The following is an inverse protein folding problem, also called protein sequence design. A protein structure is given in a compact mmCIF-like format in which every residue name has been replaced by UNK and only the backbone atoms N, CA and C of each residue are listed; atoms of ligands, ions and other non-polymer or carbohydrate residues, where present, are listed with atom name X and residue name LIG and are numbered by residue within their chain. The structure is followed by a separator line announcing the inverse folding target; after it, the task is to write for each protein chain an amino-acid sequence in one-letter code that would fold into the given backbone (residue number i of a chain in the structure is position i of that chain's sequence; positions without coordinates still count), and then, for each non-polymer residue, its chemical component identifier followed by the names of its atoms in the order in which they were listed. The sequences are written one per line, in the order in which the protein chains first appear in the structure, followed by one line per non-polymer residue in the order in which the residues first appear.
data_IF_922141422348
#
_entry.id   IF_922141422348
#
_cell.length_a   1.000
_cell.length_b   1.000
_cell.length_c   1.000
_cell.angle_alpha   90.00
_cell.angle_beta   90.00
_cell.angle_gamma   90.00
#
_symmetry.space_group_name_H-M   'P 1'
#
loop_
_entity.id
_entity.type
_entity.pdbx_description
1 polymer ?
#
# COMPACT_ATOMS: atom_id res chain seq x y z
N UNK A 1 -31.44 55.14 -37.82
CA UNK A 1 -32.41 53.92 -37.52
C UNK A 1 -31.02 53.17 -37.67
N UNK A 2 -30.61 52.55 -36.68
CA UNK A 2 -29.79 51.55 -37.03
C UNK A 2 -30.22 50.30 -36.35
N UNK A 3 -30.10 49.15 -37.40
CA UNK A 3 -31.35 47.41 -36.76
C UNK A 3 -29.87 46.84 -36.54
N UNK A 4 -29.51 46.22 -35.20
CA UNK A 4 -29.25 45.52 -34.27
C UNK A 4 -29.36 44.30 -35.06
N UNK A 5 -27.54 43.84 -34.89
CA UNK A 5 -27.25 42.27 -35.26
C UNK A 5 -27.47 41.78 -34.53
N UNK A 6 -28.32 40.36 -34.52
CA UNK A 6 -28.75 39.42 -33.64
C UNK A 6 -27.72 38.56 -33.51
N UNK A 7 -27.60 38.57 -31.96
CA UNK A 7 -26.84 36.77 -31.78
C UNK A 7 -27.21 35.59 -32.48
N UNK A 8 -26.57 35.08 -33.23
CA UNK A 8 -27.05 33.94 -33.67
C UNK A 8 -26.42 32.63 -32.28
N UNK A 9 -27.30 32.24 -31.55
CA UNK A 9 -26.68 31.15 -30.48
C UNK A 9 -26.62 30.13 -31.29
N UNK A 10 -25.23 29.64 -31.93
CA UNK A 10 -24.75 28.41 -32.20
C UNK A 10 -25.14 26.94 -31.01
N UNK A 11 -26.60 26.61 -31.59
CA UNK A 11 -27.44 25.74 -30.48
C UNK A 11 -26.09 24.78 -30.57
N UNK A 12 -25.34 23.99 -29.95
CA UNK A 12 -24.63 23.02 -29.58
C UNK A 12 -25.60 21.63 -30.27
N UNK A 13 -24.66 21.10 -31.43
CA UNK A 13 -25.44 19.91 -32.37
C UNK A 13 -25.36 18.78 -30.77
N UNK A 14 -25.54 17.83 -30.47
CA UNK A 14 -25.98 16.65 -29.76
C UNK A 14 -24.76 15.69 -30.26
N UNK A 15 -23.54 15.34 -29.66
CA UNK A 15 -22.43 14.50 -29.70
C UNK A 15 -23.06 13.37 -30.67
N UNK A 16 -22.87 13.06 -32.03
CA UNK A 16 -23.01 12.58 -32.91
C UNK A 16 -22.95 10.79 -31.88
N UNK A 17 -23.92 9.85 -32.35
CA UNK A 17 -23.99 8.67 -31.44
C UNK A 17 -22.50 7.73 -31.81
N UNK A 18 -21.83 8.04 -32.73
CA UNK A 18 -20.57 7.39 -32.84
C UNK A 18 -19.36 8.37 -31.84
N UNK A 19 -19.76 9.02 -31.48
CA UNK A 19 -18.85 9.94 -30.43
C UNK A 19 -19.09 8.92 -29.02
N UNK A 20 -19.83 9.26 -28.68
CA UNK A 20 -20.64 8.49 -27.19
C UNK A 20 -20.02 6.63 -27.18
N UNK A 21 -20.13 6.14 -28.13
CA UNK A 21 -19.91 4.47 -27.89
C UNK A 21 -18.35 4.48 -28.41
N UNK A 22 -17.36 5.25 -28.90
CA UNK A 22 -16.07 5.36 -28.68
C UNK A 22 -15.40 5.91 -27.52
N UNK A 23 -16.26 7.08 -27.16
CA UNK A 23 -15.89 7.35 -25.58
C UNK A 23 -16.10 6.32 -24.58
N UNK A 24 -16.99 5.57 -24.76
CA UNK A 24 -17.37 4.76 -23.64
C UNK A 24 -16.26 3.26 -23.83
N UNK A 25 -15.70 3.30 -25.24
CA UNK A 25 -15.19 1.64 -25.49
C UNK A 25 -13.91 2.24 -24.49
N UNK A 26 -13.52 3.67 -24.87
CA UNK A 26 -12.09 3.63 -25.00
C UNK A 26 -11.72 3.82 -23.19
N UNK A 27 -13.10 4.59 -22.09
CA UNK A 27 -12.66 4.66 -21.06
C UNK A 27 -12.76 3.13 -20.50
N UNK A 28 -13.55 2.30 -20.50
CA UNK A 28 -13.37 0.87 -20.57
C UNK A 28 -11.95 0.41 -20.57
N UNK A 29 -11.41 0.61 -21.72
CA UNK A 29 -10.14 0.15 -22.21
C UNK A 29 -9.47 0.43 -21.26
N UNK A 30 -9.29 2.05 -20.83
CA UNK A 30 -7.91 2.79 -19.85
C UNK A 30 -8.38 2.33 -18.74
N UNK A 31 -9.39 1.75 -17.88
CA UNK A 31 -9.58 0.84 -17.12
C UNK A 31 -8.62 -0.24 -16.71
N UNK A 32 -9.26 -1.04 -18.27
CA UNK A 32 -8.30 -2.81 -18.01
C UNK A 32 -6.61 -2.67 -18.17
N UNK A 33 -6.41 -1.51 -18.96
CA UNK A 33 -4.74 -0.93 -18.90
C UNK A 33 -4.22 -0.94 -17.65
N UNK A 34 -4.91 -0.18 -17.00
CA UNK A 34 -4.34 0.10 -15.75
C UNK A 34 -3.79 -1.18 -14.74
N UNK A 35 -5.18 -1.98 -15.31
CA UNK A 35 -5.13 -3.23 -14.02
C UNK A 35 -4.44 -4.25 -14.79
N UNK A 36 -4.10 -4.55 -15.97
CA UNK A 36 -3.13 -4.88 -16.76
C UNK A 36 -1.36 -4.84 -16.21
N UNK A 37 -1.49 -3.51 -16.36
CA UNK A 37 0.08 -2.91 -15.99
C UNK A 37 0.11 -3.23 -14.62
N UNK A 38 -0.52 -3.04 -13.73
CA UNK A 38 -0.78 -3.28 -12.26
C UNK A 38 -0.37 -5.04 -12.25
N UNK A 39 -1.19 -6.10 -12.46
CA UNK A 39 -1.21 -7.03 -12.67
C UNK A 39 0.47 -7.68 -12.95
N UNK A 40 0.80 -7.31 -13.80
CA UNK A 40 2.38 -7.55 -14.48
C UNK A 40 3.25 -7.28 -13.85
N UNK A 41 2.93 -5.53 -13.05
CA UNK A 41 3.99 -5.11 -12.27
C UNK A 41 4.23 -6.16 -10.93
N UNK A 42 2.85 -6.54 -10.61
CA UNK A 42 3.05 -7.92 -9.08
C UNK A 42 3.59 -9.09 -9.46
N UNK A 43 4.00 -9.11 -11.00
CA UNK A 43 5.14 -10.31 -11.85
C UNK A 43 3.27 -11.62 -11.72
N UNK A 44 2.30 -11.32 -11.99
CA UNK A 44 1.27 -12.50 -12.61
C UNK A 44 1.76 -13.19 -13.97
N UNK A 45 1.36 -14.32 -14.05
CA UNK A 45 1.87 -15.09 -15.07
C UNK A 45 0.66 -14.77 -16.42
N UNK A 46 1.49 -15.40 -17.69
CA UNK A 46 0.43 -14.99 -18.73
C UNK A 46 -1.11 -15.81 -18.17
N UNK A 47 -1.34 -17.36 -18.27
CA UNK A 47 -2.41 -18.06 -17.79
C UNK A 47 -3.43 -16.96 -16.75
N UNK A 48 -2.74 -16.61 -15.68
CA UNK A 48 -3.63 -15.85 -14.72
C UNK A 48 -3.96 -14.58 -15.48
N UNK A 49 -3.28 -13.74 -16.08
CA UNK A 49 -3.89 -12.68 -16.79
C UNK A 49 -5.23 -13.57 -17.60
N UNK A 50 -4.93 -14.09 -18.54
CA UNK A 50 -5.82 -14.69 -19.71
C UNK A 50 -7.07 -15.51 -18.64
N UNK A 51 -6.96 -15.93 -17.60
CA UNK A 51 -7.68 -16.51 -16.74
C UNK A 51 -8.68 -15.11 -16.09
N UNK A 52 -7.92 -14.38 -15.95
CA UNK A 52 -8.55 -13.16 -14.61
C UNK A 52 -9.46 -12.20 -15.82
N UNK A 53 -8.56 -11.70 -17.04
CA UNK A 53 -9.10 -10.58 -17.65
C UNK A 53 -10.26 -11.42 -18.86
N UNK A 54 -10.05 -12.62 -18.88
CA UNK A 54 -11.18 -13.38 -20.16
C UNK A 54 -10.81 -13.04 -21.33
N UNK A 55 -9.45 -12.60 -21.78
CA UNK A 55 -8.76 -12.01 -22.48
C UNK A 55 -7.80 -13.21 -23.23
N UNK A 56 -8.61 -13.68 -24.41
CA UNK A 56 -7.46 -14.67 -25.26
C UNK A 56 -5.83 -14.69 -25.83
N UNK A 57 -5.30 -15.23 -25.80
CA UNK A 57 -3.66 -15.56 -25.40
C UNK A 57 -3.14 -14.21 -26.18
N UNK A 58 -3.78 -14.02 -27.66
CA UNK A 58 -3.26 -13.08 -28.46
C UNK A 58 -3.87 -11.42 -27.80
N UNK A 59 -4.95 -11.30 -27.64
CA UNK A 59 -5.54 -10.15 -27.70
C UNK A 59 -4.70 -9.68 -26.00
N UNK A 60 -3.87 -10.30 -25.15
CA UNK A 60 -3.49 -10.45 -24.34
C UNK A 60 -2.06 -9.88 -24.25
N UNK A 61 -1.33 -10.50 -25.55
CA UNK A 61 -0.05 -9.96 -25.51
C UNK A 61 0.28 -8.58 -26.79
N UNK A 62 -0.88 -8.56 -27.24
CA UNK A 62 -1.41 -7.51 -28.67
C UNK A 62 -1.68 -6.35 -27.37
N UNK A 63 -2.37 -6.27 -26.45
CA UNK A 63 -2.28 -5.29 -25.27
C UNK A 63 -0.83 -4.39 -24.61
N UNK A 64 -0.37 -6.44 -24.33
CA UNK A 64 0.89 -5.76 -23.43
C UNK A 64 1.39 -4.70 -24.41
N UNK A 65 2.26 -5.30 -25.97
CA UNK A 65 3.10 -4.47 -26.74
C UNK A 65 2.36 -2.99 -27.07
N UNK A 66 0.95 -2.81 -27.08
CA UNK A 66 0.27 -1.66 -27.29
C UNK A 66 0.72 -0.46 -26.36
N UNK A 67 0.76 -1.21 -24.43
CA UNK A 67 1.19 -0.78 -23.65
C UNK A 67 2.78 -0.45 -23.48
N UNK A 68 3.73 -1.16 -24.00
CA UNK A 68 5.03 -0.88 -23.68
C UNK A 68 5.39 -2.34 -22.49
N UNK A 69 4.53 -2.61 -21.85
CA UNK A 69 4.79 -3.36 -20.94
C UNK A 69 5.54 -4.61 -21.36
N UNK A 70 6.85 -4.76 -19.87
CA UNK A 70 6.98 -6.19 -20.12
C UNK A 70 6.66 -7.65 -20.38
N UNK A 71 7.12 -8.30 -20.89
CA UNK A 71 6.43 -9.75 -20.82
C UNK A 71 6.62 -10.63 -20.15
N UNK A 72 4.74 -11.01 -19.31
CA UNK A 72 4.79 -11.13 -18.26
C UNK A 72 5.66 -12.69 -18.36
N UNK A 73 6.13 -13.39 -16.92
CA UNK A 73 6.72 -14.92 -17.32
C UNK A 73 5.17 -15.71 -17.19
N UNK A 74 6.06 -17.14 -17.89
CA UNK A 74 5.42 -17.99 -17.97
C UNK A 74 4.80 -18.91 -16.65
N UNK A 75 4.61 -18.33 -15.40
CA UNK A 75 4.82 -18.69 -13.84
C UNK A 75 3.49 -19.39 -14.03
N UNK A 76 3.27 -20.80 -13.49
CA UNK A 76 2.03 -21.74 -13.35
C UNK A 76 1.03 -20.97 -12.51
N UNK A 77 -0.30 -20.55 -12.82
CA UNK A 77 -0.85 -20.35 -11.23
C UNK A 77 -0.52 -21.09 -10.50
N UNK A 78 -0.56 -20.04 -9.05
CA UNK A 78 -0.34 -20.94 -7.68
C UNK A 78 -1.56 -21.57 -7.31
N UNK A 79 -1.34 -22.99 -6.97
CA UNK A 79 -2.29 -23.51 -6.30
C UNK A 79 -3.14 -22.88 -5.20
N UNK A 80 -4.55 -23.00 -5.30
CA UNK A 80 -4.94 -21.94 -3.77
C UNK A 80 -4.79 -23.14 -3.16
N UNK A 81 -3.81 -23.23 -1.96
CA UNK A 81 -4.04 -23.64 -0.65
C UNK A 81 -4.42 -23.16 0.48
N UNK A 82 -5.21 -23.88 1.43
CA UNK A 82 -6.51 -23.24 2.58
C UNK A 82 -7.42 -23.57 2.35
N UNK A 83 -8.26 -23.46 3.48
CA UNK A 83 -9.56 -23.77 3.77
C UNK A 83 -10.53 -23.40 2.63
N UNK A 84 -10.30 -21.74 2.37
CA UNK A 84 -11.07 -21.37 1.18
C UNK A 84 -10.29 -20.81 0.06
N UNK A 85 -9.88 -21.51 -0.90
CA UNK A 85 -9.06 -21.20 -2.06
C UNK A 85 -9.65 -20.01 -2.72
N UNK A 86 -9.05 -19.26 -3.65
CA UNK A 86 -9.58 -18.05 -4.45
C UNK A 86 -9.85 -18.87 -5.55
N UNK A 87 -11.41 -18.79 -5.90
CA UNK A 87 -11.51 -19.46 -7.12
C UNK A 87 -11.22 -18.24 -8.41
N UNK A 88 -10.84 -19.08 -9.77
CA UNK A 88 -11.01 -17.85 -11.01
C UNK A 88 -12.00 -16.11 -10.61
N UNK A 89 -13.75 -16.95 -10.29
CA UNK A 89 -14.76 -16.30 -10.39
C UNK A 89 -14.84 -15.35 -9.21
N UNK A 90 -14.01 -15.36 -8.11
CA UNK A 90 -14.06 -14.83 -6.72
C UNK A 90 -13.02 -13.48 -7.10
N UNK A 91 -11.71 -14.05 -7.79
CA UNK A 91 -10.88 -13.05 -8.34
C UNK A 91 -11.65 -11.93 -9.38
N UNK A 92 -12.21 -12.72 -10.48
CA UNK A 92 -13.36 -11.85 -11.44
C UNK A 92 -14.11 -10.82 -10.56
N UNK A 93 -14.84 -11.60 -9.89
CA UNK A 93 -15.86 -10.77 -9.20
C UNK A 93 -14.88 -9.41 -8.24
N UNK A 94 -13.57 -9.63 -7.53
CA UNK A 94 -13.09 -8.77 -7.33
C UNK A 94 -12.68 -7.61 -8.03
N UNK A 95 -12.35 -8.29 -9.53
CA UNK A 95 -11.49 -6.99 -9.90
C UNK A 95 -12.47 -6.54 -10.78
N UNK A 96 -13.83 -6.66 -10.61
CA UNK A 96 -15.08 -5.84 -11.10
C UNK A 96 -15.68 -5.10 -10.36
N UNK A 97 -15.83 -5.22 -8.99
CA UNK A 97 -15.98 -4.41 -8.19
C UNK A 97 -15.16 -3.91 -7.50
N UNK A 98 -14.13 -4.14 -7.42
CA UNK A 98 -13.20 -3.37 -7.30
C UNK A 98 -12.87 -1.98 -7.75
N UNK A 99 -12.78 -1.48 -9.49
CA UNK A 99 -12.85 -0.84 -10.15
C UNK A 99 -14.05 -0.35 -10.30
N UNK A 100 -15.23 -0.82 -10.03
CA UNK A 100 -16.64 -0.41 -9.27
C UNK A 100 -16.85 0.48 -8.47
N UNK A 101 -15.79 1.12 -8.07
CA UNK A 101 -15.72 1.88 -6.67
C UNK A 101 -16.31 1.50 -5.73
N UNK A 102 -16.69 -0.18 -5.20
CA UNK A 102 -17.30 -0.82 -4.32
C UNK A 102 -16.91 -0.74 -3.18
N UNK A 103 -17.41 -0.54 -1.64
CA UNK A 103 -16.63 -0.52 -0.44
C UNK A 103 -16.74 -1.64 -0.20
N UNK A 104 -14.79 -1.74 0.88
CA UNK A 104 -14.41 -3.20 1.07
C UNK A 104 -15.55 -4.13 1.84
N UNK A 105 -16.29 -3.14 2.65
CA UNK A 105 -16.95 -4.03 3.69
C UNK A 105 -17.78 -4.71 2.56
N UNK A 106 -18.78 -4.14 1.65
CA UNK A 106 -19.48 -4.74 0.63
C UNK A 106 -19.05 -5.71 -0.23
N UNK A 107 -17.84 -5.92 -1.02
CA UNK A 107 -17.04 -6.71 -1.64
C UNK A 107 -16.70 -8.26 -0.40
N UNK A 108 -16.69 -7.94 0.66
CA UNK A 108 -16.09 -8.96 1.34
C UNK A 108 -17.14 -9.96 1.90
N UNK A 109 -18.61 -8.55 2.58
CA UNK A 109 -20.03 -9.44 2.11
C UNK A 109 -20.28 -10.59 0.84
N UNK A 110 -20.31 -9.49 0.11
CA UNK A 110 -20.90 -10.49 -1.25
C UNK A 110 -19.45 -11.86 -1.57
N UNK A 111 -18.70 -11.24 -1.42
CA UNK A 111 -17.71 -12.84 -1.35
C UNK A 111 -17.17 -14.17 -0.17
N UNK A 112 -18.76 -13.52 0.94
CA UNK A 112 -18.31 -14.28 2.38
C UNK A 112 -16.63 -14.49 2.47
N UNK A 113 -15.88 -13.53 2.52
CA UNK A 113 -14.80 -13.21 3.07
C UNK A 113 -14.54 -12.06 4.22
N UNK A 114 -13.41 -12.06 4.64
CA UNK A 114 -12.90 -10.98 4.97
C UNK A 114 -12.18 -10.03 4.32
N UNK A 115 -12.55 -8.38 4.86
CA UNK A 115 -12.07 -7.57 4.29
C UNK A 115 -10.30 -7.45 4.76
N UNK A 116 -9.45 -8.01 5.36
CA UNK A 116 -8.71 -8.11 5.12
C UNK A 116 -7.75 -9.21 4.30
N UNK A 117 -8.74 -10.49 4.06
CA UNK A 117 -8.16 -11.21 2.48
C UNK A 117 -8.60 -10.37 1.18
N UNK A 118 -9.82 -9.66 1.33
CA UNK A 118 -9.47 -8.93 0.24
C UNK A 118 -8.73 -8.09 -0.09
N UNK A 119 -8.22 -6.87 1.03
CA UNK A 119 -6.97 -6.09 0.85
C UNK A 119 -5.68 -6.94 0.41
N UNK A 120 -5.50 -8.18 1.64
CA UNK A 120 -4.63 -9.06 0.49
C UNK A 120 -4.26 -9.62 -0.38
N UNK A 121 -5.81 -9.79 -1.40
CA UNK A 121 -5.30 -10.48 -2.58
C UNK A 121 -5.14 -9.15 -3.64
N UNK A 122 -6.15 -7.86 -3.54
CA UNK A 122 -5.88 -6.75 -4.22
C UNK A 122 -4.14 -6.49 -4.62
N UNK A 123 -3.72 -6.45 -3.16
CA UNK A 123 -2.25 -5.93 -3.03
C UNK A 123 -1.35 -7.35 -4.32
N UNK A 124 -1.90 -8.83 -3.93
CA UNK A 124 -0.51 -10.09 -4.78
C UNK A 124 -0.93 -9.24 -6.31
N UNK A 125 -2.63 -8.56 -6.63
CA UNK A 125 -3.12 -8.55 -7.94
C UNK A 125 -2.36 -7.34 -8.34
N UNK A 126 -2.10 -6.54 -7.84
CA UNK A 126 -1.24 -5.37 -8.38
C UNK A 126 -2.45 -4.29 -8.49
N UNK A 127 -3.64 -4.58 -7.68
CA UNK A 127 -5.07 -3.29 -8.42
C UNK A 127 -4.43 -1.78 -7.75
N UNK A 128 -4.99 -0.71 -8.42
CA UNK A 128 -4.64 0.31 -7.94
C UNK A 128 -5.03 1.02 -6.82
N UNK A 129 -4.52 1.64 -5.92
CA UNK A 129 -5.28 2.36 -4.52
C UNK A 129 -6.59 3.13 -4.99
N UNK A 130 -7.43 2.79 -4.54
CA UNK A 130 -8.37 4.21 -4.70
C UNK A 130 -8.41 5.57 -3.93
N UNK A 131 -8.65 6.27 -4.11
CA UNK A 131 -9.72 7.45 -3.27
C UNK A 131 -10.82 6.78 -2.46
N UNK A 132 -10.48 7.53 -1.33
CA UNK A 132 -11.45 7.00 0.05
C UNK A 132 -12.92 7.23 -0.47
N UNK A 133 -12.81 9.17 -1.34
CA UNK A 133 -14.29 9.55 -1.53
C UNK A 133 -14.85 9.08 -2.56
N UNK A 134 -13.82 8.12 -3.22
CA UNK A 134 -15.18 7.53 -4.44
C UNK A 134 -15.41 6.12 -4.23
N UNK A 135 -15.58 5.80 -2.63
CA UNK A 135 -16.28 4.87 -2.43
C UNK A 135 -17.57 4.56 -2.41
N UNK A 136 -18.63 3.81 -2.32
CA UNK A 136 -19.79 3.78 -2.33
C UNK A 136 -20.25 2.41 -1.69
N UNK A 137 -21.38 2.38 -0.88
CA UNK A 137 -21.67 1.20 -0.37
C UNK A 137 -22.63 0.38 -1.70
N UNK A 138 -22.88 -0.83 -1.39
CA UNK A 138 -23.59 -1.58 -2.46
C UNK A 138 -24.37 -2.57 -1.96
N UNK A 139 -25.26 -2.78 -2.11
CA UNK A 139 -25.88 -4.06 -1.29
C UNK A 139 -25.58 -5.70 -1.82
N UNK A 140 -25.32 -6.78 -1.24
CA UNK A 140 -24.58 -8.18 -1.99
C UNK A 140 -25.31 -8.40 -3.43
N UNK A 141 -26.78 -8.09 -3.59
CA UNK A 141 -27.15 -8.54 -4.92
C UNK A 141 -26.61 -7.81 -5.95
N UNK A 142 -27.23 -6.39 -5.67
CA UNK A 142 -26.02 -5.34 -7.00
C UNK A 142 -24.24 -5.65 -6.76
N UNK A 143 -24.27 -6.18 -6.32
CA UNK A 143 -22.41 -6.75 -6.07
C UNK A 143 -22.49 -8.14 -6.35
N UNK A 144 -23.47 -8.95 -6.86
CA UNK A 144 -23.60 -10.21 -8.02
C UNK A 144 -24.13 -9.55 -8.92
N UNK A 145 -24.49 -8.79 -9.50
CA UNK A 145 -25.34 -8.41 -10.67
C UNK A 145 -24.00 -7.69 -11.43
N UNK A 146 -23.07 -6.76 -10.61
CA UNK A 146 -21.84 -5.96 -11.15
C UNK A 146 -20.82 -7.41 -11.57
N UNK A 147 -20.69 -8.33 -10.75
CA UNK A 147 -19.70 -9.34 -11.28
C UNK A 147 -20.21 -10.27 -12.69
N UNK A 148 -21.73 -10.44 -12.86
CA UNK A 148 -21.70 -10.68 -13.84
C UNK A 148 -22.22 -10.10 -15.11
N UNK A 149 -21.99 -8.52 -15.34
CA UNK A 149 -21.26 -8.21 -16.82
C UNK A 149 -20.35 -8.46 -17.15
N UNK A 150 -19.13 -8.78 -15.64
CA UNK A 150 -17.97 -9.33 -16.21
C UNK A 150 -17.50 -10.81 -16.48
N UNK A 151 -18.66 -11.30 -16.40
CA UNK A 151 -18.32 -12.86 -16.68
C UNK A 151 -17.51 -12.68 -18.22
N UNK A 152 -16.31 -13.42 -18.72
CA UNK A 152 -16.53 -13.52 -20.08
C UNK A 152 -17.47 -14.26 -20.26
N UNK A 153 -18.25 -13.68 -21.43
CA UNK A 153 -19.12 -14.67 -22.74
C UNK A 153 -18.04 -15.52 -22.72
N UNK A 154 -18.32 -16.74 -22.46
CA UNK A 154 -18.07 -17.94 -23.14
C UNK A 154 -18.51 -17.81 -24.63
N UNK A 155 -17.88 -17.13 -25.28
CA UNK A 155 -18.46 -17.04 -27.09
C UNK A 155 -18.21 -18.37 -26.93
N UNK A 156 -19.15 -19.09 -27.42
CA UNK A 156 -19.52 -20.42 -27.36
C UNK A 156 -18.66 -20.97 -28.62
N UNK A 157 -17.86 -21.44 -28.10
CA UNK A 157 -16.87 -22.03 -29.16
C UNK A 157 -16.99 -22.92 -29.38
N UNK A 158 -18.41 -23.55 -29.51
CA UNK A 158 -19.32 -24.15 -29.97
C UNK A 158 -19.11 -24.67 -31.54
N UNK A 159 -18.29 -25.76 -31.95
CA UNK A 159 -18.25 -26.01 -33.66
C UNK A 159 -17.46 -25.46 -34.49
N UNK A 160 -16.77 -23.88 -34.30
CA UNK A 160 -15.24 -24.47 -35.42
C UNK A 160 -13.77 -25.16 -35.21
N UNK A 161 -14.86 -26.67 -34.77
CA UNK A 161 -14.49 -27.55 -35.39
C UNK A 161 -14.65 -28.12 -36.95
N UNK A 162 -15.15 -27.29 -37.73
CA UNK A 162 -15.35 -27.42 -39.04
C UNK A 162 -13.34 -26.73 -39.43
N UNK A 163 -12.88 -27.82 -39.57
CA UNK A 163 -11.32 -28.09 -40.42
C UNK A 163 -11.24 -27.38 -41.54
N UNK A 164 -11.10 -25.84 -41.79
CA UNK A 164 -10.66 -24.94 -43.04
C UNK A 164 -9.61 -26.13 -43.70
N UNK A 165 -8.78 -26.39 -43.36
CA UNK A 165 -8.16 -27.37 -44.05
C UNK A 165 -8.41 -28.44 -45.40
N UNK A 166 -9.77 -28.75 -45.51
CA UNK A 166 -9.97 -29.16 -46.85
C UNK A 166 -10.41 -28.67 -47.57
N UNK A 167 -10.76 -27.08 -47.84
CA UNK A 167 -11.18 -25.99 -48.75
C UNK A 167 -9.84 -24.95 -49.72
N UNK A 168 -8.80 -25.29 -49.16
CA UNK A 168 -7.74 -24.06 -49.51
C UNK A 168 -6.72 -24.83 -50.30
N UNK A 169 -7.05 -25.86 -50.18
CA UNK A 169 -5.73 -26.84 -51.38
C UNK A 169 -5.89 -26.12 -52.63
N UNK A 170 -6.40 -25.35 -52.97
CA UNK A 170 -7.08 -25.20 -54.55
C UNK A 170 -6.63 -23.85 -55.25
N UNK A 171 -5.86 -22.95 -54.10
CA UNK A 171 -6.00 -21.55 -54.63
C UNK A 171 -4.13 -21.10 -54.46
N UNK A 172 -3.45 -22.24 -53.43
CA UNK A 172 -2.02 -21.52 -53.44
C UNK A 172 -0.93 -22.17 -54.08
N UNK A 173 -1.20 -22.23 -55.69
CA UNK A 173 -0.12 -22.06 -56.81
C UNK A 173 -0.14 -21.25 -57.48
N UNK A 174 -0.81 -19.89 -57.06
CA UNK A 174 -0.45 -18.92 -58.17
C UNK A 174 0.04 -17.11 -57.39
N UNK A 175 0.51 -17.15 -56.08
CA UNK A 175 1.02 -15.88 -55.61
C UNK A 175 2.35 -16.15 -54.65
N UNK A 176 3.15 -16.96 -55.34
CA UNK A 176 4.78 -16.76 -55.14
C UNK A 176 5.26 -17.11 -56.29
N UNK A 177 5.56 -15.50 -56.66
CA UNK A 177 6.31 -14.64 -57.74
C UNK A 177 6.56 -13.22 -57.47
N UNK A 178 7.03 -12.95 -55.85
CA UNK A 178 7.63 -11.95 -55.98
C UNK A 178 8.24 -11.49 -54.40
N UNK A 179 9.22 -11.63 -54.51
CA UNK A 179 9.72 -11.64 -53.27
C UNK A 179 10.90 -10.14 -53.43
N UNK A 180 10.44 -9.30 -52.19
CA UNK A 180 11.08 -7.84 -52.14
C UNK A 180 12.59 -8.60 -51.47
N UNK A 181 13.60 -7.54 -52.01
CA UNK A 181 14.72 -7.63 -51.14
C UNK A 181 14.69 -7.10 -50.13
N UNK A 182 16.06 -7.46 -48.96
CA UNK A 182 16.30 -6.95 -47.99
C UNK A 182 16.76 -5.44 -47.75
N UNK A 183 16.39 -4.33 -46.64
CA UNK A 183 16.21 -3.38 -46.70
C UNK A 183 17.90 -2.95 -46.46
N UNK A 184 18.97 -2.26 -46.42
CA UNK A 184 20.14 -1.85 -45.94
C UNK A 184 20.28 -1.48 -44.54
N UNK A 185 21.32 -1.77 -44.07
CA UNK A 185 21.86 -1.65 -42.20
C UNK A 185 21.52 -0.50 -42.00
N UNK A 186 20.93 -0.09 -41.22
CA UNK A 186 21.14 1.28 -40.45
C UNK A 186 22.09 1.26 -39.53
N UNK A 187 23.16 2.09 -39.52
CA UNK A 187 24.25 2.32 -38.14
C UNK A 187 24.05 2.83 -37.01
N UNK A 188 23.69 2.03 -35.95
CA UNK A 188 23.55 2.22 -34.88
C UNK A 188 24.82 3.37 -34.30
N UNK A 189 24.35 4.77 -34.23
CA UNK A 189 25.05 5.80 -33.71
C UNK A 189 24.81 5.17 -32.02
N UNK A 190 26.11 4.58 -30.80
CA UNK A 190 26.18 5.22 -29.64
C UNK A 190 26.47 6.10 -29.23
N UNK A 191 25.34 7.63 -28.89
CA UNK A 191 25.37 8.06 -28.25
C UNK A 191 25.35 8.21 -26.36
N UNK A 192 26.66 8.03 -26.26
CA UNK A 192 26.62 7.66 -24.70
C UNK A 192 27.13 9.29 -23.93
N UNK A 193 25.99 9.16 -23.00
CA UNK A 193 25.83 10.47 -22.29
C UNK A 193 26.43 10.32 -21.01
N UNK A 194 27.40 10.99 -21.37
CA UNK A 194 28.27 11.80 -20.16
C UNK A 194 27.48 12.63 -19.23
N UNK A 195 27.05 12.44 -18.41
CA UNK A 195 26.01 13.57 -17.26
C UNK A 195 26.96 13.80 -15.76
N UNK A 196 28.63 13.98 -15.82
CA UNK A 196 29.01 14.60 -14.64
C UNK A 196 30.02 15.82 -15.39
N UNK A 197 29.63 17.09 -15.38
CA UNK A 197 30.39 18.02 -15.64
C UNK A 197 28.86 19.38 -15.22
N UNK A 198 29.08 19.91 -14.04
CA UNK A 198 29.30 21.58 -13.71
C UNK A 198 29.98 21.42 -11.95
N UNK A 199 30.40 21.92 -12.01
CA UNK A 199 31.26 22.54 -10.69
C UNK A 199 30.87 24.40 -11.02
N UNK A 200 30.90 24.60 -9.65
CA UNK A 200 31.34 26.50 -9.44
C UNK A 200 30.05 26.67 -8.96
N UNK A 201 29.63 26.56 -7.57
CA UNK A 201 29.96 28.44 -6.85
C UNK A 201 30.45 28.33 -5.49
N UNK A 202 31.75 28.71 -5.40
CA UNK A 202 32.63 29.48 -3.99
C UNK A 202 31.96 30.28 -3.27
N UNK A 203 31.67 29.86 -1.98
CA UNK A 203 31.59 30.46 -0.69
C UNK A 203 32.86 30.68 0.65
N UNK A 204 33.53 31.64 0.48
CA UNK A 204 34.30 31.72 1.51
C UNK A 204 34.18 30.93 2.93
N UNK A 205 35.21 30.73 3.41
CA UNK A 205 35.17 30.36 4.95
C UNK A 205 36.74 30.94 5.88
N UNK A 206 36.09 31.28 6.58
CA UNK A 206 36.83 31.66 8.26
C UNK A 206 37.43 30.29 8.54
N UNK A 207 38.72 30.93 8.43
CA UNK A 207 40.00 30.47 9.77
C UNK A 207 39.76 29.36 10.59
N UNK A 208 41.19 28.22 10.35
CA UNK A 208 41.24 27.79 11.11
C UNK A 208 41.50 27.85 12.59
N UNK A 209 40.94 26.56 13.51
CA UNK A 209 41.53 26.11 14.70
C UNK A 209 42.23 24.58 14.09
N UNK A 210 43.66 24.85 15.12
CA UNK A 210 44.21 23.87 14.95
C UNK A 210 43.86 22.41 15.83
N UNK A 211 43.10 21.39 15.48
CA UNK A 211 42.94 20.86 16.63
C UNK A 211 43.84 18.84 15.82
N UNK A 212 44.74 18.51 16.59
CA UNK A 212 45.55 17.44 16.40
C UNK A 212 44.34 15.85 16.12
N UNK A 213 45.03 15.00 14.96
CA UNK A 213 44.47 14.01 14.52
C UNK A 213 44.40 12.66 16.10
N UNK A 214 42.91 12.16 15.62
CA UNK A 214 43.04 11.17 16.00
C UNK A 214 43.56 9.82 16.45
N UNK A 215 44.52 9.14 17.22
CA UNK A 215 45.31 8.46 17.20
C UNK A 215 43.91 6.92 17.03
N UNK A 216 44.31 6.46 15.70
CA UNK A 216 43.44 5.63 15.21
C UNK A 216 44.16 4.02 16.21
N UNK A 217 43.26 3.34 16.93
CA UNK A 217 43.20 2.44 18.08
C UNK A 217 43.04 0.88 16.87
N UNK A 218 44.45 0.72 16.30
CA UNK A 218 43.74 -0.55 15.15
C UNK A 218 43.58 -1.78 16.23
N UNK A 219 42.36 -2.37 16.31
CA UNK A 219 41.90 -3.36 16.50
C UNK A 219 42.24 -4.59 16.19
N UNK A 220 42.61 -5.24 16.89
CA UNK A 220 43.31 -6.76 16.85
C UNK A 220 42.37 -7.85 16.41
N UNK A 221 42.69 -7.87 14.76
CA UNK A 221 42.01 -9.08 14.11
C UNK A 221 42.69 -10.13 14.89
N UNK A 222 41.46 -11.08 14.89
CA UNK A 222 41.96 -12.50 15.18
C UNK A 222 42.66 -13.08 14.47
N UNK A 223 44.48 -13.78 14.25
CA UNK A 223 44.23 -14.63 13.74
C UNK A 223 43.91 -15.90 12.97
N UNK A 224 43.49 -16.17 11.24
CA UNK A 224 43.32 -17.07 10.95
C UNK A 224 43.16 -18.34 11.49
N UNK A 225 43.10 -19.35 12.31
CA UNK A 225 42.83 -20.30 13.36
C UNK A 225 42.87 -21.16 12.05
N UNK A 226 43.38 -21.95 11.03
CA UNK A 226 43.67 -22.77 10.33
C UNK A 226 42.29 -23.83 10.47
N UNK A 227 41.36 -23.55 9.26
CA UNK A 227 39.91 -24.25 9.40
C UNK A 227 40.63 -25.22 8.52
N UNK A 228 40.93 -26.42 8.64
CA UNK A 228 40.92 -27.12 8.47
C UNK A 228 39.85 -27.99 7.37
N UNK A 229 40.35 -27.96 6.45
CA UNK A 229 39.78 -28.59 4.69
C UNK A 229 39.63 -29.59 4.89
N UNK A 230 38.83 -30.21 5.39
CA UNK A 230 38.18 -31.49 5.23
C UNK A 230 36.80 -31.37 4.83
N UNK A 231 36.57 -31.47 3.69
CA UNK A 231 35.19 -31.48 2.92
C UNK A 231 34.23 -32.08 3.97
N UNK A 232 32.95 -32.11 4.44
CA UNK A 232 32.01 -33.17 5.03
C UNK A 232 32.14 -34.56 4.26
N UNK A 233 32.20 -35.55 4.31
CA UNK A 233 32.36 -37.10 3.85
C UNK A 233 30.48 -36.85 4.36
N UNK A 234 29.50 -36.71 3.00
CA UNK A 234 28.51 -36.94 3.06
C UNK A 234 28.18 -38.23 3.88
N UNK A 235 27.25 -38.81 4.37
CA UNK A 235 27.04 -40.06 4.63
C UNK A 235 26.63 -40.85 3.75
N UNK A 236 27.01 -42.16 3.44
CA UNK A 236 27.06 -43.29 2.70
C UNK A 236 25.59 -43.17 2.85
N UNK A 237 24.63 -43.56 1.83
CA UNK A 237 23.21 -44.05 1.38
C UNK A 237 22.44 -44.99 2.50
N UNK A 238 23.31 -45.94 2.72
CA UNK A 238 23.28 -47.01 3.63
C UNK A 238 23.24 -46.78 5.29
N UNK A 239 23.73 -45.50 5.45
CA UNK A 239 23.81 -45.24 6.83
C UNK A 239 22.66 -44.71 7.02
N UNK A 240 22.05 -43.77 5.79
CA UNK A 240 20.58 -42.70 6.46
C UNK A 240 19.57 -43.67 6.88
N UNK A 241 19.13 -45.12 7.00
CA UNK A 241 18.13 -45.85 7.60
C UNK A 241 18.62 -45.62 8.83
N UNK A 242 19.55 -45.03 9.39
CA UNK A 242 19.43 -45.28 10.74
C UNK A 242 18.74 -43.83 11.52
N UNK A 243 18.30 -42.86 10.91
CA UNK A 243 18.44 -41.49 10.99
C UNK A 243 16.73 -41.24 11.61
N UNK A 244 16.76 -41.83 13.04
CA UNK A 244 15.79 -41.14 13.88
C UNK A 244 15.62 -39.92 13.88
N UNK A 245 14.71 -38.94 13.50
CA UNK A 245 14.12 -37.80 13.75
C UNK A 245 14.39 -37.40 14.84
N UNK A 246 15.07 -36.17 15.16
CA UNK A 246 15.18 -35.45 16.29
C UNK A 246 14.00 -35.07 17.46
N UNK A 247 13.66 -35.96 18.07
CA UNK A 247 12.34 -35.86 19.05
C UNK A 247 11.69 -34.48 18.70
N UNK A 248 10.79 -34.24 18.11
CA UNK A 248 10.18 -32.46 17.46
C UNK A 248 10.02 -31.86 19.25
N UNK A 249 10.93 -30.57 19.04
CA UNK A 249 10.56 -29.73 20.15
C UNK A 249 9.50 -29.70 20.98
N UNK A 250 8.55 -30.14 22.15
CA UNK A 250 7.51 -30.28 22.62
C UNK A 250 7.15 -29.27 22.26
N UNK A 251 5.86 -29.14 21.17
CA UNK A 251 5.29 -27.47 20.93
C UNK A 251 5.15 -27.03 22.40
N UNK A 252 6.23 -25.77 22.56
CA UNK A 252 5.42 -24.82 24.25
C UNK A 252 4.33 -24.61 23.65
N UNK A 253 3.26 -24.73 24.67
CA UNK A 253 2.42 -23.83 24.99
C UNK A 253 2.26 -22.57 24.89
N UNK A 254 1.93 -22.09 23.33
CA UNK A 254 1.64 -20.72 23.45
C UNK A 254 0.89 -20.11 24.43
N UNK A 255 1.94 -19.62 25.53
CA UNK A 255 1.13 -18.86 26.59
C UNK A 255 0.66 -18.09 26.28
N UNK A 256 -0.68 -17.51 26.15
CA UNK A 256 -2.12 -16.54 25.48
C UNK A 256 -1.44 -15.30 26.04
N UNK A 257 0.10 -14.98 25.71
CA UNK A 257 0.53 -13.49 25.51
C UNK A 257 -0.93 -12.59 25.96
N UNK A 258 -1.49 -12.38 26.39
CA UNK A 258 -2.68 -11.04 26.14
C UNK A 258 -2.01 -9.90 25.56
N UNK A 259 -2.28 -9.77 24.18
CA UNK A 259 -2.02 -9.03 23.72
C UNK A 259 -1.41 -7.05 24.41
N UNK A 260 -0.79 -6.96 25.50
CA UNK A 260 -0.21 -5.88 26.15
C UNK A 260 -0.88 -4.35 25.45
N UNK A 261 -0.93 -4.51 24.29
CA UNK A 261 -1.99 -3.50 23.57
C UNK A 261 -2.96 -3.27 24.02
N UNK A 262 -4.31 -4.26 24.34
CA UNK A 262 -5.22 -4.19 24.74
C UNK A 262 -5.75 -3.87 26.06
N UNK A 263 -4.72 -3.50 26.82
CA UNK A 263 -4.79 -2.93 28.34
C UNK A 263 -5.63 -1.59 28.54
N UNK A 264 -6.41 -1.04 28.99
CA UNK A 264 -6.98 0.40 28.82
C UNK A 264 -5.79 1.06 30.22
N UNK A 265 -5.20 2.21 29.72
CA UNK A 265 -4.27 2.53 30.70
C UNK A 265 -5.33 3.31 31.49
N UNK A 266 -5.33 3.07 33.20
CA UNK A 266 -5.61 4.04 34.00
C UNK A 266 -5.60 5.27 34.02
N UNK A 267 -6.44 6.06 34.61
CA UNK A 267 -5.97 7.94 34.88
C UNK A 267 -4.73 7.58 35.44
N UNK A 268 -4.30 7.12 36.85
CA UNK A 268 -2.87 7.56 37.44
C UNK A 268 -1.62 7.19 36.19
N UNK A 269 -1.76 5.89 35.52
CA UNK A 269 -0.87 5.87 34.44
C UNK A 269 -0.89 6.78 33.44
N UNK A 270 -2.08 7.04 33.17
CA UNK A 270 -2.39 8.40 32.28
C UNK A 270 -1.96 9.50 32.54
N UNK A 271 -1.65 10.64 33.93
CA UNK A 271 -1.20 11.27 34.25
C UNK A 271 -0.12 11.51 34.39
N UNK A 272 0.76 10.13 34.58
CA UNK A 272 2.25 9.70 34.61
C UNK A 272 2.63 10.00 33.88
N UNK A 273 2.42 9.39 32.14
CA UNK A 273 2.08 9.27 30.86
C UNK A 273 2.62 10.60 30.83
N UNK A 274 1.53 11.71 31.03
CA UNK A 274 1.51 13.23 30.77
C UNK A 274 2.95 13.56 31.24
N UNK A 275 3.07 13.43 32.52
CA UNK A 275 4.38 14.31 33.54
C UNK A 275 5.20 14.02 33.12
N UNK A 276 5.65 12.33 32.78
CA UNK A 276 7.18 12.06 32.00
C UNK A 276 7.45 12.57 30.54
N UNK A 277 6.12 12.57 29.84
CA UNK A 277 5.84 13.77 28.60
C UNK A 277 6.39 15.04 29.01
N UNK A 278 6.03 15.66 29.78
CA UNK A 278 6.39 17.17 30.22
C UNK A 278 7.43 17.41 30.56
N UNK A 279 8.55 16.16 31.20
CA UNK A 279 9.63 16.34 31.76
C UNK A 279 10.90 16.01 30.58
N UNK A 280 10.12 15.94 29.33
CA UNK A 280 11.01 15.64 28.01
C UNK A 280 11.35 13.87 27.87
N UNK A 281 10.66 13.04 28.85
CA UNK A 281 11.44 11.76 28.77
C UNK A 281 10.92 10.67 27.16
N UNK A 282 11.73 10.03 26.65
CA UNK A 282 11.50 9.26 25.87
C UNK A 282 10.05 8.65 25.86
N UNK A 283 9.24 8.74 24.66
CA UNK A 283 8.06 7.21 24.80
C UNK A 283 8.83 5.88 24.42
N UNK A 284 9.99 5.30 24.24
CA UNK A 284 10.82 4.34 24.64
C UNK A 284 11.01 4.04 26.65
N UNK A 285 11.26 4.87 26.76
CA UNK A 285 11.92 4.93 28.33
C UNK A 285 10.64 4.53 29.22
N UNK A 286 9.64 5.68 28.84
CA UNK A 286 8.31 5.99 29.78
C UNK A 286 7.70 4.35 29.31
N UNK A 287 7.72 3.81 28.10
CA UNK A 287 7.22 2.03 27.61
C UNK A 287 7.59 1.55 28.43
N UNK A 288 9.13 1.48 28.75
CA UNK A 288 9.66 0.02 29.49
C UNK A 288 9.33 0.09 30.95
N UNK A 289 9.88 1.51 31.55
CA UNK A 289 9.43 1.72 32.81
C UNK A 289 8.20 2.00 33.42
N UNK A 290 6.78 1.85 32.80
CA UNK A 290 5.57 1.66 32.91
C UNK A 290 5.21 0.29 32.65
N UNK A 291 5.88 -1.02 31.94
CA UNK A 291 5.53 -1.72 31.31
C UNK A 291 4.07 -1.86 30.39
N UNK A 292 4.11 -0.71 29.56
CA UNK A 292 3.59 -0.30 28.26
C UNK A 292 3.60 -0.51 27.21
N UNK A 293 2.51 -0.60 26.41
CA UNK A 293 3.48 -0.59 24.91
C UNK A 293 4.04 1.02 24.28
N UNK A 294 4.58 1.13 23.67
CA UNK A 294 5.29 2.39 23.03
C UNK A 294 3.91 2.83 22.38
N UNK A 295 3.22 2.20 21.53
CA UNK A 295 2.18 2.35 20.89
C UNK A 295 0.86 3.01 21.53
N UNK A 296 1.00 2.97 23.08
CA UNK A 296 0.33 3.76 24.15
C UNK A 296 0.40 4.93 24.91
N UNK A 297 1.75 4.49 25.01
CA UNK A 297 2.09 6.20 25.13
C UNK A 297 2.45 7.17 23.95
N UNK A 298 2.86 6.63 23.09
CA UNK A 298 2.74 8.02 21.47
C UNK A 298 1.51 8.09 21.30
N UNK A 299 0.58 7.48 21.25
CA UNK A 299 -1.02 7.93 21.55
C UNK A 299 -1.58 8.96 22.19
N UNK A 300 -1.19 8.44 23.53
CA UNK A 300 -1.78 8.96 24.34
C UNK A 300 -1.30 10.50 24.84
N UNK A 301 0.42 10.32 24.56
CA UNK A 301 0.95 11.89 24.85
C UNK A 301 0.28 12.98 23.32
N UNK A 302 0.11 11.99 22.15
CA UNK A 302 -0.22 13.09 21.41
C UNK A 302 -1.97 13.65 21.27
N UNK A 303 -2.21 12.67 22.27
CA UNK A 303 -4.18 13.09 22.41
C UNK A 303 -4.14 14.35 23.44
N UNK A 304 -3.09 14.00 24.77
CA UNK A 304 -3.21 14.86 25.17
C UNK A 304 -2.20 15.74 25.30
N UNK A 305 -2.07 16.40 23.74
CA UNK A 305 -1.04 17.73 23.11
C UNK A 305 0.64 17.62 23.60
N UNK A 306 0.79 16.63 24.81
CA UNK A 306 2.17 17.06 24.79
C UNK A 306 3.33 17.06 24.00
N UNK A 307 3.14 15.91 23.05
CA UNK A 307 3.75 16.05 21.60
C UNK A 307 4.02 17.44 20.88
N UNK A 308 2.86 17.93 20.73
CA UNK A 308 2.70 19.24 20.49
C UNK A 308 3.75 20.17 21.45
N UNK A 309 3.09 20.13 22.49
CA UNK A 309 4.33 21.18 22.97
C UNK A 309 5.62 20.91 23.50
N UNK A 310 6.13 19.46 23.35
CA UNK A 310 7.80 19.28 23.56
C UNK A 310 8.37 19.77 21.94
N UNK A 311 7.38 19.57 20.89
CA UNK A 311 7.80 20.20 19.53
C UNK A 311 8.06 21.65 19.17
N UNK A 312 7.09 22.14 19.71
CA UNK A 312 6.78 23.94 19.76
C UNK A 312 7.44 24.76 21.17
N UNK A 313 8.31 23.54 21.64
CA UNK A 313 8.97 24.70 22.74
C UNK A 313 10.60 24.34 23.12
N UNK A 314 10.82 23.25 22.30
CA UNK A 314 12.18 22.58 21.73
C UNK A 314 12.31 21.97 23.47
N UNK A 315 11.72 20.88 23.80
CA UNK A 315 11.93 19.99 25.39
C UNK A 315 12.60 19.07 24.99
N UNK A 316 14.00 19.20 25.47
CA UNK A 316 14.81 18.43 25.45
C UNK A 316 14.43 16.64 25.58
N UNK A 317 14.70 16.02 25.19
CA UNK A 317 14.44 14.84 25.09
C UNK A 317 15.44 13.83 25.96
N UNK A 318 14.56 13.46 27.15
CA UNK A 318 15.67 12.53 28.25
C UNK A 318 15.19 11.55 28.39
N UNK A 319 16.69 10.18 28.82
CA UNK A 319 16.44 9.10 29.12
C UNK A 319 15.25 8.83 30.62
N UNK A 320 16.02 9.49 31.55
CA UNK A 320 15.69 10.28 32.59
C UNK A 320 14.49 10.34 32.90
N UNK A 321 13.89 10.02 34.13
CA UNK A 321 12.63 11.19 34.11
C UNK A 321 12.92 11.78 35.80
N UNK A 322 12.59 13.18 35.29
CA UNK A 322 12.80 14.08 36.57
C UNK A 322 11.61 14.78 36.75
N UNK A 323 10.83 14.40 37.90
CA UNK A 323 9.45 15.50 38.15
C UNK A 323 9.78 16.73 38.30
N UNK A 324 10.53 17.13 39.18
CA UNK A 324 11.23 18.95 38.77
C UNK A 324 11.14 19.09 37.64
N UNK A 325 11.50 19.01 36.80
CA UNK A 325 11.64 19.37 35.18
C UNK A 325 10.24 19.61 34.54
N UNK A 326 9.47 18.51 34.34
CA UNK A 326 8.24 18.62 34.40
C UNK A 326 7.63 19.56 34.93
N UNK A 327 7.41 19.61 36.66
CA UNK A 327 7.08 21.20 37.45
C UNK A 327 7.39 22.42 36.60
N UNK A 328 8.96 22.63 36.02
CA UNK A 328 9.27 23.44 35.78
C UNK A 328 8.65 23.70 34.15
N UNK A 329 8.83 22.78 33.54
CA UNK A 329 8.13 23.18 31.88
C UNK A 329 6.60 23.80 32.03
N UNK A 330 5.91 22.61 32.93
CA UNK A 330 4.65 22.88 33.46
C UNK A 330 4.67 24.15 33.56
N UNK A 331 4.85 25.08 34.68
CA UNK A 331 4.79 26.58 35.00
C UNK A 331 5.77 27.56 33.87
N UNK A 332 6.59 27.39 33.32
CA UNK A 332 6.93 27.78 32.29
C UNK A 332 6.18 28.31 30.46
N UNK A 333 5.47 26.95 30.63
CA UNK A 333 4.84 26.82 29.46
C UNK A 333 3.66 27.60 30.03
N UNK A 334 3.07 27.78 30.91
CA UNK A 334 1.70 28.36 31.71
C UNK A 334 1.03 27.42 31.35
N UNK A 335 0.86 26.08 31.52
CA UNK A 335 -0.15 24.66 31.17
C UNK A 335 -0.72 24.67 32.15
N UNK A 336 -2.20 24.17 31.82
CA UNK A 336 -3.51 23.98 32.74
C UNK A 336 -3.65 22.64 32.22
N UNK A 337 -3.91 21.94 33.00
CA UNK A 337 -4.87 20.36 33.05
C UNK A 337 -6.14 20.92 32.05
N UNK A 338 -7.26 21.02 31.46
CA UNK A 338 -8.54 20.92 30.92
C UNK A 338 -9.08 19.49 30.72
N UNK A 339 -9.95 19.02 31.64
CA UNK A 339 -11.08 18.38 31.11
C UNK A 339 -12.12 18.65 30.33
N UNK A 340 -12.26 17.05 29.87
CA UNK A 340 -12.94 17.22 28.34
C UNK A 340 -14.54 16.74 28.58
N UNK A 341 -15.44 17.22 29.09
CA UNK A 341 -16.76 16.83 29.66
C UNK A 341 -17.66 17.80 28.39
N UNK A 342 -18.60 15.96 27.94
CA UNK A 342 -19.42 16.69 27.01
C UNK A 342 -20.42 15.85 27.33
N UNK A 343 -21.97 16.73 27.37
CA UNK A 343 -23.09 15.56 27.99
C UNK A 343 -22.78 15.25 29.29
N UNK A 344 -22.54 15.63 29.90
CA UNK A 344 -21.65 15.39 31.71
C UNK A 344 -20.85 14.64 31.45
N UNK A 345 -20.32 13.61 30.40
CA UNK A 345 -20.01 12.37 30.49
C UNK A 345 -18.52 13.06 30.24
N UNK A 346 -17.31 12.52 31.04
CA UNK A 346 -15.69 13.17 30.94
C UNK A 346 -15.35 11.80 29.78
N UNK A 347 -14.49 12.28 28.73
CA UNK A 347 -14.37 12.02 27.91
C UNK A 347 -12.47 12.10 27.75
N UNK A 348 -12.38 12.63 28.72
CA UNK A 348 -10.45 12.59 29.24
C UNK A 348 -9.73 13.88 29.30
N UNK A 349 -8.94 14.41 29.28
CA UNK A 349 -8.22 15.35 30.01
C UNK A 349 -7.38 15.69 28.85
N UNK A 350 -6.73 16.81 28.55
CA UNK A 350 -5.78 17.63 28.38
C UNK A 350 -5.18 19.00 28.08
N UNK A 351 -3.81 19.13 27.65
CA UNK A 351 -3.00 20.47 28.14
C UNK A 351 -3.42 21.67 27.55
N UNK A 352 -3.82 22.64 28.02
CA UNK A 352 -3.95 23.81 27.39
C UNK A 352 -3.17 24.75 28.03
N UNK A 353 -2.82 26.26 27.13
CA UNK A 353 -1.97 27.27 27.62
C UNK A 353 -3.17 27.96 28.31
N UNK A 354 -2.95 28.22 30.05
CA UNK A 354 -3.64 29.70 30.52
C UNK A 354 -4.08 30.17 29.88
N UNK A 355 -5.46 30.45 29.94
CA UNK A 355 -5.62 32.17 28.69
C UNK A 355 -5.57 31.77 27.77
N UNK A 356 -5.53 30.84 26.63
CA UNK A 356 -5.81 30.71 25.13
C UNK A 356 -7.47 30.51 24.44
N UNK A 357 -8.05 30.47 25.54
CA UNK A 357 -9.67 30.22 25.23
C UNK A 357 -10.00 29.09 24.94
N UNK A 358 -8.65 28.15 24.69
CA UNK A 358 -9.02 26.63 24.01
C UNK A 358 -9.80 25.77 24.44
N UNK A 359 -11.15 25.54 24.44
CA UNK A 359 -12.00 24.25 25.31
C UNK A 359 -11.74 22.82 24.87
N UNK A 360 -11.44 22.97 23.82
CA UNK A 360 -11.62 22.07 22.81
C UNK A 360 -10.12 21.31 22.24
N UNK A 361 -9.39 20.38 21.78
CA UNK A 361 -8.15 20.40 20.99
C UNK A 361 -9.01 20.10 19.70
N UNK A 362 -8.00 20.32 18.76
CA UNK A 362 -8.80 19.77 17.02
C UNK A 362 -8.76 18.19 16.73
N UNK A 363 -8.16 17.35 17.46
CA UNK A 363 -8.67 16.48 17.13
C UNK A 363 -9.83 15.49 17.93
N UNK A 364 -10.49 16.31 19.15
CA UNK A 364 -11.33 15.90 19.61
C UNK A 364 -12.93 16.72 19.02
N UNK A 365 -12.50 17.94 18.40
CA UNK A 365 -13.43 18.45 17.28
C UNK A 365 -13.98 17.68 16.12
N UNK A 366 -13.37 16.64 15.78
CA UNK A 366 -14.01 15.77 14.48
C UNK A 366 -14.69 14.70 15.09
N UNK A 367 -14.72 14.21 16.70
CA UNK A 367 -15.05 13.14 17.26
C UNK A 367 -16.36 13.23 16.99
N UNK A 368 -17.17 11.90 16.48
CA UNK A 368 -18.61 12.13 16.75
C UNK A 368 -19.40 12.59 18.05
N UNK A 369 -18.97 12.59 19.34
CA UNK A 369 -19.19 12.75 20.06
C UNK A 369 -18.87 14.38 20.68
N UNK A 370 -18.23 14.83 19.86
CA UNK A 370 -17.90 16.38 19.68
C UNK A 370 -19.04 17.32 19.03
N UNK A 371 -19.41 16.35 17.23
CA UNK A 371 -20.25 16.47 16.58
C UNK A 371 -21.96 15.90 17.15
N UNK A 372 -22.28 15.14 17.87
CA UNK A 372 -23.75 15.07 18.05
C UNK A 372 -23.90 15.92 19.31
N UNK A 373 -23.23 16.32 20.38
CA UNK A 373 -23.19 17.58 21.23
C UNK A 373 -23.29 18.81 20.78
N UNK A 374 -22.69 19.42 19.97
CA UNK A 374 -22.79 20.38 18.68
C UNK A 374 -23.74 20.70 18.60
N UNK A 375 -24.34 19.65 17.78
CA UNK A 375 -26.14 19.37 16.95
C UNK A 375 -26.97 19.80 17.76
N UNK A 376 -27.09 19.66 19.05
CA UNK A 376 -27.93 19.63 20.34
C UNK A 376 -28.06 20.97 21.10
N UNK A 377 -27.09 21.64 20.60
CA UNK A 377 -26.65 23.23 21.25
C UNK A 377 -27.32 24.32 19.55
#
# INVERSE_FOLDING_TARGET
MYLERGDVNERSLPASWPEVVLNTVATAFASLDVILAGMVAAGLGVDALILYLGLSRTALFDRIAALGLPTPHDRPMRRAGGKSPWTPDDVRQLIALWMAGVHVRSIAESLGRSRSAIYGKRRRLGLPVRDRNSLHYRSVDECRAVAARWAPTHAEESDISANPGAALSGLAAEIYSAQPGPPPARAVLSQEFNLWALEGETIEAPRASTLLPPTVVCRNEPSPETIDARAPAWPLFSELTLWQPPVAPTKRKKTNRVRLSTRNLTEPEKIEIENRGLAGQRPTSIAREMEVTFGQVTSYLRRAMVARFRAAHDIELVEYYDPAVAQANIRRLRLARTDIVVAEKRFGSFWAKRGSGEKWPEWFKRTRAFIDAAMVC
#
